data_IF_664170509388
#
_entry.id   IF_664170509388
#
_cell.length_a   1.000
_cell.length_b   1.000
_cell.length_c   1.000
_cell.angle_alpha   90.00
_cell.angle_beta   90.00
_cell.angle_gamma   90.00
#
_symmetry.space_group_name_H-M   'P 1'
#
loop_
_entity.id
_entity.type
_entity.pdbx_description
1 polymer ?
#
# COMPACT_ATOMS: atom_id res chain seq x y z
N UNK A 1 -22.36 22.28 0.54
CA UNK A 1 -22.62 20.70 0.53
C UNK A 1 -21.30 20.34 0.51
N UNK A 2 -20.66 19.98 1.88
CA UNK A 2 -19.26 19.53 2.38
C UNK A 2 -19.27 18.16 1.70
N UNK A 3 -19.38 17.48 0.65
CA UNK A 3 -19.33 16.67 0.60
C UNK A 3 -17.72 16.04 1.05
N UNK A 4 -17.60 14.90 1.70
CA UNK A 4 -16.97 14.18 2.02
C UNK A 4 -15.50 14.21 2.41
N UNK A 5 -15.59 14.68 4.27
CA UNK A 5 -14.56 13.78 4.31
C UNK A 5 -14.10 12.90 4.53
N UNK A 6 -13.03 11.89 3.26
CA UNK A 6 -12.79 10.97 2.77
C UNK A 6 -12.34 10.88 3.86
N UNK A 7 -12.55 10.08 5.19
CA UNK A 7 -11.75 9.39 6.21
C UNK A 7 -10.65 8.39 5.20
N UNK A 8 -9.36 8.69 5.06
CA UNK A 8 -8.45 7.72 3.98
C UNK A 8 -8.71 6.59 4.67
N UNK A 9 -9.23 5.92 3.79
CA UNK A 9 -9.64 3.92 3.90
C UNK A 9 -7.56 4.17 4.11
N UNK A 10 -7.30 3.53 5.61
CA UNK A 10 -5.64 3.35 5.82
C UNK A 10 -5.63 1.87 5.44
N UNK A 11 -4.45 1.68 4.79
CA UNK A 11 -4.10 0.57 4.30
C UNK A 11 -3.09 0.39 4.72
N UNK A 12 -2.51 -1.12 4.88
CA UNK A 12 -1.51 -1.88 5.06
C UNK A 12 -0.56 -1.94 3.42
N UNK A 13 0.94 -1.59 4.00
CA UNK A 13 2.18 -1.46 2.33
C UNK A 13 1.09 -2.69 2.02
N UNK A 14 1.23 -3.38 2.05
CA UNK A 14 0.62 -4.76 1.19
C UNK A 14 -0.05 -4.90 0.72
N UNK A 15 -1.41 -4.34 1.03
CA UNK A 15 -2.64 -3.59 0.55
C UNK A 15 -2.59 -3.03 -0.88
N UNK A 16 -1.70 -1.77 -0.14
CA UNK A 16 -1.73 -1.07 -1.50
C UNK A 16 -0.69 -0.95 -2.73
N UNK A 17 -0.02 -1.49 -2.11
CA UNK A 17 0.98 -2.55 -3.49
C UNK A 17 -0.21 -3.25 -4.17
N UNK A 18 -0.75 -4.41 -3.42
CA UNK A 18 -1.35 -4.94 -4.41
C UNK A 18 -2.60 -4.12 -5.58
N UNK A 19 -3.08 -3.20 -4.56
CA UNK A 19 -4.03 -2.71 -5.15
C UNK A 19 -3.80 -2.25 -6.41
N UNK A 20 -2.05 -1.12 -6.03
CA UNK A 20 -1.45 -0.23 -7.65
C UNK A 20 -1.48 -1.11 -8.86
N UNK A 21 -0.37 -2.25 -8.31
CA UNK A 21 0.20 -3.13 -9.24
C UNK A 21 -0.93 -3.78 -9.77
N UNK A 22 -2.03 -4.77 -9.05
CA UNK A 22 -3.11 -5.35 -9.51
C UNK A 22 -3.85 -4.43 -10.42
N UNK A 23 -4.01 -2.71 -10.53
CA UNK A 23 -4.45 -2.07 -11.23
C UNK A 23 -3.62 -1.83 -12.40
N UNK A 24 -2.69 -1.55 -12.37
CA UNK A 24 -1.44 -1.29 -13.28
C UNK A 24 -1.19 -2.34 -14.67
N UNK A 25 -1.26 -3.97 -14.20
CA UNK A 25 -0.97 -4.53 -15.35
C UNK A 25 -1.44 -6.20 -15.68
N UNK A 26 -2.95 -6.31 -14.78
CA UNK A 26 -3.45 -7.50 -14.72
C UNK A 26 -2.02 -9.11 -14.46
N UNK A 27 -0.90 -8.54 -14.28
CA UNK A 27 0.23 -9.09 -14.04
C UNK A 27 0.04 -10.28 -13.21
N UNK A 28 0.73 -11.11 -13.42
CA UNK A 28 0.40 -12.65 -12.08
C UNK A 28 1.15 -11.82 -10.63
N UNK A 29 0.30 -11.71 -10.02
CA UNK A 29 0.23 -11.57 -8.51
C UNK A 29 1.20 -12.25 -7.83
N UNK A 30 1.80 -13.44 -8.67
CA UNK A 30 2.65 -14.12 -7.86
C UNK A 30 4.01 -13.94 -7.86
N UNK A 31 4.37 -13.49 -9.13
CA UNK A 31 6.18 -13.27 -9.10
C UNK A 31 6.27 -11.64 -8.62
N UNK A 32 5.10 -10.88 -8.39
CA UNK A 32 5.22 -9.75 -7.66
C UNK A 32 5.45 -9.25 -6.07
N UNK A 33 4.51 -10.73 -6.04
CA UNK A 33 4.78 -11.35 -4.69
C UNK A 33 6.24 -11.77 -4.11
N UNK A 34 6.61 -12.27 -4.63
CA UNK A 34 8.36 -12.94 -4.35
C UNK A 34 9.69 -11.79 -4.72
N UNK A 35 9.06 -10.75 -5.39
CA UNK A 35 9.71 -9.35 -5.22
C UNK A 35 9.59 -8.81 -4.30
N UNK A 36 8.46 -8.17 -4.39
CA UNK A 36 7.92 -7.68 -2.89
C UNK A 36 8.56 -8.13 -1.58
N UNK A 37 8.33 -9.33 -1.38
CA UNK A 37 9.35 -10.40 -0.69
C UNK A 37 10.84 -10.19 -0.07
N UNK A 38 11.22 -9.93 -1.79
CA UNK A 38 13.41 -9.77 -1.32
C UNK A 38 13.43 -8.01 -1.47
N UNK A 39 11.95 -7.18 -1.08
CA UNK A 39 12.26 -5.61 -0.97
C UNK A 39 12.74 -5.96 0.82
N UNK A 40 13.93 -4.67 1.35
CA UNK A 40 13.99 -4.24 2.85
C UNK A 40 12.67 -3.84 3.23
N UNK A 41 12.47 -3.85 4.27
CA UNK A 41 11.15 -2.98 4.56
C UNK A 41 11.31 -1.33 4.41
N UNK A 42 12.38 -0.95 4.62
CA UNK A 42 12.30 0.69 4.19
C UNK A 42 11.93 0.53 2.38
N UNK A 43 12.39 -0.50 1.57
CA UNK A 43 12.20 -0.35 0.04
C UNK A 43 10.53 -0.86 -0.05
N UNK A 44 10.06 -1.37 0.65
CA UNK A 44 8.31 -1.94 0.79
C UNK A 44 7.59 -0.39 1.09
N UNK A 45 8.05 0.57 1.90
CA UNK A 45 7.88 1.37 2.54
C UNK A 45 7.20 2.58 1.31
N UNK A 46 8.77 3.21 0.46
CA UNK A 46 9.06 3.91 -0.01
C UNK A 46 8.04 3.89 -1.42
N UNK A 47 8.17 2.24 -1.75
CA UNK A 47 7.13 1.68 -2.56
C UNK A 47 5.54 2.15 -2.65
N UNK A 48 5.42 1.40 -1.39
CA UNK A 48 4.01 1.50 -1.05
C UNK A 48 3.50 3.20 -0.72
N UNK A 49 4.60 4.07 -0.22
CA UNK A 49 4.01 5.24 -0.30
C UNK A 49 4.14 6.16 -1.48
N UNK A 50 4.41 5.46 -2.63
CA UNK A 50 4.39 6.28 -4.18
C UNK A 50 3.21 5.87 -4.29
N UNK A 51 3.07 4.16 -4.52
CA UNK A 51 1.70 3.57 -4.66
C UNK A 51 0.40 4.33 -4.03
N UNK A 52 0.34 4.63 -2.82
CA UNK A 52 -0.64 5.06 -2.01
C UNK A 52 -0.87 6.46 -2.38
N UNK A 53 0.26 7.68 -2.31
CA UNK A 53 0.04 8.52 -3.45
C UNK A 53 -1.10 8.31 -4.91
N UNK A 54 -0.16 7.49 -5.74
CA UNK A 54 -1.06 7.51 -6.96
C UNK A 54 -2.68 6.26 -6.71
N UNK A 55 -2.81 6.31 -5.86
CA UNK A 55 -4.04 5.36 -5.19
C UNK A 55 -4.82 6.72 -4.30
N UNK A 56 -4.60 7.47 -4.13
CA UNK A 56 -5.03 8.58 -3.05
C UNK A 56 -5.73 8.37 -1.54
N UNK A 57 -4.60 7.10 -1.21
CA UNK A 57 -4.93 6.27 0.13
C UNK A 57 -3.83 6.63 0.81
N UNK A 58 -3.93 6.62 2.18
CA UNK A 58 -3.38 6.68 2.90
C UNK A 58 -2.45 5.72 3.92
N UNK A 59 -0.71 5.28 3.66
CA UNK A 59 -0.58 4.43 4.45
C UNK A 59 -0.95 3.98 6.21
N UNK A 60 -0.91 2.85 6.87
CA UNK A 60 -1.05 2.91 8.45
C UNK A 60 0.49 2.95 8.31
N UNK A 61 0.52 3.51 9.65
CA UNK A 61 1.99 3.89 10.30
C UNK A 61 2.65 2.84 10.77
N UNK A 62 3.43 2.10 10.73
CA UNK A 62 4.25 0.58 11.29
C UNK A 62 3.76 1.12 13.12
N UNK A 63 3.06 1.96 13.83
CA UNK A 63 3.85 2.26 14.82
C UNK A 63 2.73 1.96 15.80
N UNK A 64 1.13 1.64 15.32
CA UNK A 64 0.00 0.93 15.78
C UNK A 64 -0.62 0.15 16.15
N UNK A 65 0.76 -1.35 15.62
CA UNK A 65 0.33 -3.06 15.87
C UNK A 65 1.54 -3.47 17.00
N UNK A 66 2.02 -2.46 17.82
CA UNK A 66 2.94 -3.22 18.91
C UNK A 66 1.94 -2.56 20.58
N UNK A 67 1.10 -2.85 20.79
CA UNK A 67 -0.31 -3.68 21.93
C UNK A 67 -1.13 -4.17 21.34
N UNK A 68 -1.30 -5.32 21.33
CA UNK A 68 -2.33 -6.22 22.65
C UNK A 68 -1.48 -7.39 22.77
#
# INVERSE_FOLDING_TARGET
MDTSGAKAAKATELVVLWKYFGKLSGQDMAGFKVEIDKLSPAEKRELAEGAARELGVELEDPKVEAEK
#
